data_IF_429931887669
#
_entry.id   IF_429931887669
#
_cell.length_a   1.000
_cell.length_b   1.000
_cell.length_c   1.000
_cell.angle_alpha   90.00
_cell.angle_beta   90.00
_cell.angle_gamma   90.00
#
_symmetry.space_group_name_H-M   'P 1'
#
loop_
_entity.id
_entity.type
_entity.pdbx_description
1 polymer ?
#
# COMPACT_ATOMS: atom_id res chain seq x y z
N UNK A 1 17.78 16.53 -15.87
CA UNK A 1 19.46 15.76 -15.03
C UNK A 1 19.63 16.04 -14.13
N UNK A 2 20.05 15.14 -12.77
CA UNK A 2 20.32 15.36 -11.53
C UNK A 2 21.64 15.06 -11.43
N UNK A 3 22.60 16.28 -10.20
CA UNK A 3 24.04 16.42 -10.69
C UNK A 3 24.79 15.28 -10.21
N UNK A 4 25.62 14.63 -11.12
CA UNK A 4 25.69 13.53 -10.77
C UNK A 4 26.48 13.43 -8.61
N UNK A 5 27.03 14.38 -8.53
CA UNK A 5 28.08 15.09 -7.22
C UNK A 5 27.06 15.26 -6.25
N UNK A 6 25.66 14.79 -6.78
CA UNK A 6 24.90 14.98 -5.22
C UNK A 6 24.57 13.26 -4.59
N UNK A 7 24.87 12.04 -5.51
CA UNK A 7 24.40 10.87 -4.61
C UNK A 7 25.54 10.31 -4.09
N UNK A 8 26.99 10.48 -4.78
CA UNK A 8 28.80 10.53 -4.38
C UNK A 8 28.68 11.02 -2.46
N UNK A 9 27.89 12.29 -2.35
CA UNK A 9 28.21 12.55 -1.19
C UNK A 9 27.36 12.86 -0.15
N UNK A 10 26.29 12.23 -0.84
CA UNK A 10 24.88 11.36 0.28
C UNK A 10 25.71 10.40 0.61
N UNK A 11 25.69 9.04 -0.42
CA UNK A 11 26.28 8.13 0.10
C UNK A 11 27.48 8.36 0.80
N UNK A 12 28.29 8.92 0.57
CA UNK A 12 29.47 9.14 1.94
C UNK A 12 29.15 9.45 2.83
N UNK A 13 28.21 10.22 2.99
CA UNK A 13 28.02 10.89 4.44
C UNK A 13 27.05 9.98 5.01
N UNK A 14 26.06 8.93 3.93
CA UNK A 14 25.72 7.56 4.78
C UNK A 14 26.40 6.53 5.54
N UNK A 15 27.48 6.56 5.19
CA UNK A 15 28.86 5.73 5.54
C UNK A 15 29.38 5.73 6.99
N UNK A 16 29.00 4.59 7.69
CA UNK A 16 29.42 5.02 9.05
C UNK A 16 30.48 5.33 9.33
N UNK A 17 30.59 5.96 10.42
CA UNK A 17 31.94 7.11 10.59
C UNK A 17 33.35 6.59 10.92
N UNK A 18 33.15 5.41 11.46
CA UNK A 18 34.47 4.51 11.55
C UNK A 18 35.18 3.94 10.62
N UNK A 19 33.98 3.49 9.30
CA UNK A 19 34.55 3.51 7.81
C UNK A 19 35.38 4.74 7.20
N UNK A 20 34.72 5.93 7.37
CA UNK A 20 35.28 7.03 7.25
C UNK A 20 36.10 7.15 7.11
N UNK A 21 36.35 7.57 8.96
CA UNK A 21 37.65 7.50 9.46
C UNK A 21 38.59 6.36 9.03
N UNK A 22 38.70 5.47 8.69
CA UNK A 22 39.66 4.26 8.47
C UNK A 22 40.32 4.15 7.07
N UNK A 23 38.92 5.14 6.19
CA UNK A 23 39.46 5.06 4.66
C UNK A 23 40.12 6.39 5.05
N UNK A 24 39.96 7.60 5.84
CA UNK A 24 40.74 8.85 5.77
C UNK A 24 42.18 8.52 6.29
N UNK A 25 42.34 7.57 6.93
CA UNK A 25 43.56 6.89 7.61
C UNK A 25 44.62 6.04 6.72
N UNK A 26 43.87 5.68 6.30
CA UNK A 26 44.52 4.18 5.26
C UNK A 26 45.12 3.98 3.75
N UNK A 27 44.34 5.38 3.29
CA UNK A 27 44.62 6.13 2.13
C UNK A 27 45.73 6.85 1.93
N UNK A 28 45.66 8.03 2.76
CA UNK A 28 47.02 8.75 2.39
C UNK A 28 48.18 7.73 3.03
N UNK A 29 47.91 7.44 4.29
CA UNK A 29 49.24 6.10 4.57
C UNK A 29 49.28 5.06 3.40
N UNK A 30 48.98 4.82 2.94
CA UNK A 30 48.71 3.58 1.33
C UNK A 30 50.05 4.63 0.40
N UNK A 31 49.26 5.93 0.13
CA UNK A 31 50.28 7.16 -0.50
C UNK A 31 51.36 7.06 -0.31
N UNK A 32 51.40 7.27 1.38
CA UNK A 32 52.70 7.66 1.71
C UNK A 32 53.37 6.17 1.39
N UNK A 33 52.71 5.15 1.67
CA UNK A 33 54.07 3.36 1.65
C UNK A 33 54.26 3.38 0.03
N UNK A 34 53.39 3.99 -0.63
CA UNK A 34 53.50 3.79 -2.46
C UNK A 34 54.35 4.79 -2.72
N UNK A 35 54.71 6.25 -2.31
CA UNK A 35 55.85 6.83 -2.57
C UNK A 35 56.57 6.62 -2.40
N UNK A 36 57.16 5.92 -0.98
CA UNK A 36 58.51 5.97 0.01
C UNK A 36 58.99 4.49 -0.72
N UNK A 37 57.87 3.38 -0.86
CA UNK A 37 58.83 1.93 -1.46
C UNK A 37 59.44 2.81 -3.00
N UNK A 38 58.20 3.66 -4.32
CA UNK A 38 58.89 4.05 -5.20
C UNK A 38 60.50 5.05 -4.91
N UNK A 39 60.61 5.26 -3.72
CA UNK A 39 61.62 6.64 -3.65
C UNK A 39 63.08 5.14 -3.29
N UNK A 40 62.65 4.41 -1.78
CA UNK A 40 63.82 3.37 -1.47
C UNK A 40 64.02 2.17 -2.75
N UNK A 41 62.97 2.26 -3.54
CA UNK A 41 63.43 1.38 -4.99
C UNK A 41 64.73 1.84 -5.96
N UNK A 42 64.67 3.65 -5.98
CA UNK A 42 65.33 4.07 -6.88
C UNK A 42 66.94 4.48 -5.68
N UNK A 43 67.13 4.09 -4.63
CA UNK A 43 68.23 4.25 -4.14
C UNK A 43 68.58 2.68 -4.05
N UNK A 44 68.40 1.65 -4.42
CA UNK A 44 68.98 0.19 -4.71
C UNK A 44 68.58 -0.36 -2.77
N UNK A 45 67.37 0.04 -2.14
CA UNK A 45 68.04 -0.48 -0.54
C UNK A 45 66.85 -1.59 -0.55
N UNK A 46 66.20 -2.27 -1.85
CA UNK A 46 65.57 -3.28 -1.60
C UNK A 46 66.43 -4.89 -1.23
N UNK A 47 67.86 -4.31 -2.34
CA UNK A 47 68.96 -5.52 -2.48
C UNK A 47 69.41 -5.88 -0.80
N UNK A 48 69.31 -7.15 -0.75
CA UNK A 48 69.34 -7.83 0.62
C UNK A 48 68.22 -7.69 1.52
N UNK A 49 66.98 -6.91 1.26
CA UNK A 49 65.94 -7.10 2.20
C UNK A 49 64.97 -7.53 1.87
N UNK A 50 64.71 -8.52 1.12
CA UNK A 50 63.60 -9.15 0.64
C UNK A 50 62.64 -10.01 1.57
N UNK A 51 62.69 -9.98 2.85
CA UNK A 51 62.06 -9.84 3.67
C UNK A 51 60.90 -8.61 3.81
N UNK A 52 61.43 -7.52 4.06
CA UNK A 52 60.85 -6.01 4.58
C UNK A 52 60.16 -5.69 2.96
N UNK A 53 60.78 -6.12 2.08
CA UNK A 53 60.03 -6.04 0.80
C UNK A 53 58.18 -6.72 0.99
N UNK A 54 58.47 -7.70 1.30
CA UNK A 54 57.34 -8.45 1.52
C UNK A 54 56.46 -8.05 2.47
N UNK A 55 56.84 -7.70 3.53
CA UNK A 55 55.70 -6.83 4.78
C UNK A 55 55.73 -5.71 3.92
N UNK A 56 56.10 -5.11 3.33
CA UNK A 56 55.77 -3.41 2.81
C UNK A 56 54.84 -4.00 1.69
N UNK A 57 54.66 -4.28 1.12
CA UNK A 57 54.06 -4.59 -0.16
C UNK A 57 52.38 -5.02 0.34
N UNK A 58 52.76 -5.82 1.21
CA UNK A 58 51.51 -6.53 1.76
C UNK A 58 50.87 -5.16 2.47
N UNK A 59 51.46 -4.06 4.09
CA UNK A 59 51.01 -3.16 4.38
C UNK A 59 50.37 -2.32 3.35
N UNK A 60 50.90 -2.40 2.28
CA UNK A 60 50.78 -0.70 1.30
C UNK A 60 49.33 -1.55 0.89
N UNK A 61 49.25 -2.84 0.16
CA UNK A 61 47.96 -3.55 -0.59
C UNK A 61 47.08 -3.48 0.84
N UNK A 62 47.39 -3.66 1.78
CA UNK A 62 46.10 -3.57 3.08
C UNK A 62 45.56 -2.26 2.97
N UNK A 63 46.17 -1.16 3.09
CA UNK A 63 45.60 0.06 3.01
C UNK A 63 44.90 0.59 1.68
N UNK A 64 45.13 0.20 0.80
CA UNK A 64 44.19 -0.13 -0.01
C UNK A 64 42.84 -0.70 -0.44
N UNK A 65 42.87 -2.06 -0.13
CA UNK A 65 42.25 -3.32 0.45
C UNK A 65 41.21 -3.24 1.29
N UNK A 66 41.68 -3.14 2.15
CA UNK A 66 41.06 -3.07 3.51
C UNK A 66 40.03 -1.77 3.49
N UNK A 67 40.23 -0.99 3.23
CA UNK A 67 38.93 0.18 2.83
C UNK A 67 37.92 -0.07 1.53
N UNK A 68 38.55 -0.36 0.50
CA UNK A 68 37.73 -0.83 -0.71
C UNK A 68 36.77 -2.10 -0.07
N UNK A 69 37.13 -3.16 0.55
CA UNK A 69 37.02 -4.17 0.50
C UNK A 69 35.71 -3.88 1.63
N UNK A 70 35.88 -2.81 2.57
CA UNK A 70 34.47 -2.69 3.91
C UNK A 70 33.95 -1.59 3.05
N UNK A 71 33.95 -0.64 1.95
CA UNK A 71 32.94 0.16 1.09
C UNK A 71 31.69 -0.87 0.40
N UNK A 72 32.16 -1.80 -0.16
CA UNK A 72 32.02 -2.89 -0.88
C UNK A 72 31.02 -3.51 0.03
N UNK A 73 31.16 -3.75 0.56
CA UNK A 73 30.55 -4.66 1.88
C UNK A 73 29.54 -4.02 2.40
N UNK A 74 29.92 -2.89 2.36
CA UNK A 74 28.69 -1.98 3.30
C UNK A 74 27.45 -1.43 2.22
N UNK A 75 27.95 -1.19 1.12
CA UNK A 75 27.10 -0.93 -0.61
C UNK A 75 26.29 -2.37 -0.78
N UNK A 76 27.12 -3.83 -0.31
CA UNK A 76 25.67 -4.85 -0.16
C UNK A 76 25.05 -5.10 0.59
N UNK A 77 25.38 -4.85 1.74
CA UNK A 77 24.77 -4.84 2.96
C UNK A 77 23.35 -3.76 2.80
N UNK A 78 23.93 -2.60 2.53
CA UNK A 78 22.65 -1.72 1.80
C UNK A 78 21.70 -1.85 1.18
N UNK A 79 22.31 -2.36 0.19
CA UNK A 79 20.78 -3.25 -1.14
C UNK A 79 20.16 -4.49 -0.45
N UNK A 80 21.09 -5.80 0.56
CA UNK A 80 19.76 -6.24 1.09
C UNK A 80 19.19 -5.84 2.42
N UNK A 81 19.36 -5.14 2.92
CA UNK A 81 18.53 -4.42 4.05
C UNK A 81 17.01 -3.71 3.03
N UNK A 82 17.96 -2.87 2.06
CA UNK A 82 16.70 -2.45 1.15
C UNK A 82 15.55 -3.81 0.83
N UNK A 83 16.24 -4.45 0.22
CA UNK A 83 15.49 -5.55 -0.85
C UNK A 83 14.74 -6.78 0.71
N UNK A 84 15.33 -6.73 1.79
CA UNK A 84 14.42 -7.09 2.90
C UNK A 84 13.41 -6.48 3.25
N UNK A 85 13.57 -5.04 3.75
CA UNK A 85 12.74 -4.14 3.88
C UNK A 85 11.33 -3.97 2.95
N UNK A 86 11.59 -4.08 1.65
CA UNK A 86 10.49 -4.01 0.25
C UNK A 86 10.02 -5.24 0.50
N UNK A 87 10.61 -6.85 0.58
CA UNK A 87 9.90 -7.76 0.84
C UNK A 87 9.23 -7.69 2.12
N UNK A 88 9.39 -7.22 3.46
CA UNK A 88 8.76 -7.05 4.30
C UNK A 88 7.21 -6.27 4.39
N UNK A 89 7.70 -5.05 3.71
CA UNK A 89 6.67 -4.13 3.20
C UNK A 89 5.14 -4.98 2.39
N UNK A 90 5.91 -5.52 1.39
CA UNK A 90 5.27 -6.51 0.92
C UNK A 90 4.03 -7.47 1.21
N UNK A 91 4.98 -8.34 2.41
CA UNK A 91 4.32 -9.21 3.21
C UNK A 91 3.16 -8.71 3.56
N UNK A 92 3.48 -7.13 4.51
CA UNK A 92 2.42 -6.61 5.01
C UNK A 92 1.22 -6.14 4.77
N UNK A 93 1.57 -5.81 3.22
CA UNK A 93 0.21 -5.20 2.57
C UNK A 93 -0.19 -5.96 1.91
N UNK A 94 -0.05 -7.34 1.70
CA UNK A 94 -0.59 -8.32 1.31
C UNK A 94 -1.92 -8.99 2.56
N UNK A 95 -1.17 -9.00 3.67
CA UNK A 95 -1.82 -9.19 5.13
C UNK A 95 -2.72 -8.61 5.25
N UNK A 96 -2.81 -6.89 4.80
CA UNK A 96 -3.73 -5.74 4.88
C UNK A 96 -4.48 -5.83 3.86
N UNK A 97 -3.91 -6.50 2.52
CA UNK A 97 -4.97 -6.24 1.31
C UNK A 97 -6.21 -7.77 1.70
N UNK A 98 -6.31 -7.92 2.35
CA UNK A 98 -7.12 -9.82 2.63
C UNK A 98 -7.39 -9.50 3.73
N UNK A 99 -7.06 -8.14 4.90
CA UNK A 99 -8.22 -7.93 6.18
C UNK A 99 -8.65 -7.00 5.79
N UNK A 100 -8.67 -6.15 4.37
CA UNK A 100 -9.73 -4.94 4.00
C UNK A 100 -10.88 -5.97 2.73
N UNK A 101 -10.48 -6.91 2.15
CA UNK A 101 -11.15 -7.85 1.59
C UNK A 101 -12.66 -8.62 2.36
N UNK A 102 -11.46 -9.45 3.55
CA UNK A 102 -12.60 -9.68 4.48
C UNK A 102 -13.73 -9.05 5.50
N UNK A 103 -12.71 -7.48 5.50
CA UNK A 103 -13.27 -6.57 5.98
C UNK A 103 -14.96 -5.89 5.27
N UNK A 104 -14.44 -5.42 3.93
CA UNK A 104 -15.90 -5.58 2.96
C UNK A 104 -16.62 -6.58 2.74
N UNK A 105 -16.47 -8.00 2.36
CA UNK A 105 -16.95 -8.84 2.50
C UNK A 105 -17.62 -9.61 3.69
N UNK A 106 -17.32 -9.17 4.87
CA UNK A 106 -17.81 -9.55 6.51
C UNK A 106 -19.58 -9.40 6.65
N UNK A 107 -19.94 -8.50 6.10
CA UNK A 107 -21.60 -8.10 6.11
C UNK A 107 -22.47 -8.69 4.53
N UNK A 108 -21.71 -9.18 3.97
CA UNK A 108 -22.21 -9.16 2.25
C UNK A 108 -22.46 -10.72 2.38
N UNK A 109 -23.73 -11.30 1.71
CA UNK A 109 -23.91 -12.66 1.16
C UNK A 109 -23.12 -12.79 -0.30
N UNK A 110 -21.99 -12.58 -0.38
CA UNK A 110 -20.90 -12.49 -1.45
C UNK A 110 -20.26 -13.53 -1.46
N UNK A 111 -19.61 -14.89 -1.96
CA UNK A 111 -18.80 -15.45 -1.22
C UNK A 111 -17.50 -14.97 -1.82
N UNK A 112 -16.90 -14.28 -2.71
CA UNK A 112 -16.40 -13.76 -3.25
C UNK A 112 -16.17 -11.59 -3.63
N UNK A 113 -15.25 -11.37 -3.83
CA UNK A 113 -15.06 -9.90 -4.34
C UNK A 113 -15.64 -9.87 -5.64
N UNK A 114 -15.59 -10.79 -6.02
CA UNK A 114 -15.88 -10.64 -7.72
C UNK A 114 -17.59 -10.60 -7.79
N UNK A 115 -18.15 -11.36 -7.24
CA UNK A 115 -19.38 -11.83 -6.63
C UNK A 115 -20.18 -10.55 -6.27
N UNK A 116 -19.32 -10.25 -5.60
CA UNK A 116 -19.82 -8.53 -4.55
C UNK A 116 -19.83 -7.28 -5.85
N UNK A 117 -18.93 -7.56 -6.67
CA UNK A 117 -18.57 -6.14 -7.41
C UNK A 117 -19.67 -6.34 -8.50
N UNK A 118 -20.19 -7.77 -9.37
CA UNK A 118 -20.92 -7.97 -10.72
C UNK A 118 -22.46 -7.81 -9.86
N UNK A 119 -22.72 -7.95 -8.30
CA UNK A 119 -24.06 -7.96 -7.80
C UNK A 119 -24.49 -6.56 -7.36
N UNK A 120 -23.49 -5.41 -6.96
CA UNK A 120 -23.13 -4.09 -6.63
C UNK A 120 -23.71 -3.34 -7.97
N UNK A 121 -22.96 -3.95 -8.88
CA UNK A 121 -23.00 -3.05 -10.34
C UNK A 121 -24.44 -3.01 -10.51
N UNK A 122 -24.79 -4.23 -11.03
CA UNK A 122 -26.25 -4.94 -11.04
C UNK A 122 -27.60 -4.36 -10.15
N UNK A 123 -27.49 -4.10 -9.06
CA UNK A 123 -28.25 -3.14 -8.00
C UNK A 123 -27.98 -1.88 -8.43
N UNK A 124 -26.62 -1.56 -8.95
CA UNK A 124 -26.65 -0.03 -9.20
C UNK A 124 -27.58 0.28 -10.76
N UNK A 125 -27.32 -0.68 -11.72
CA UNK A 125 -28.03 -0.58 -12.46
C UNK A 125 -29.64 -0.17 -12.40
N UNK A 126 -30.41 -1.50 -11.69
CA UNK A 126 -31.44 -1.79 -11.38
C UNK A 126 -32.13 -0.13 -10.84
N UNK A 127 -31.16 0.25 -10.02
CA UNK A 127 -31.78 1.39 -9.04
C UNK A 127 -31.93 2.97 -10.15
N UNK A 128 -31.39 2.89 -11.14
CA UNK A 128 -31.00 4.15 -12.12
C UNK A 128 -32.03 3.38 -12.80
N UNK A 129 -32.58 2.61 -13.36
CA UNK A 129 -33.63 1.87 -14.61
C UNK A 129 -35.03 2.13 -13.53
N UNK A 130 -35.18 1.67 -12.22
CA UNK A 130 -36.25 2.32 -11.65
C UNK A 130 -36.51 4.18 -10.81
N UNK A 131 -35.38 4.73 -11.16
CA UNK A 131 -35.45 6.06 -10.94
C UNK A 131 -35.93 6.90 -12.31
N UNK A 132 -36.16 5.81 -13.50
CA UNK A 132 -36.35 6.52 -14.43
C UNK A 132 -37.82 6.12 -14.83
N UNK A 133 -37.97 5.37 -14.26
CA UNK A 133 -39.89 4.88 -14.63
C UNK A 133 -40.90 5.37 -13.84
N UNK A 134 -41.83 6.09 -14.77
CA UNK A 134 -42.93 6.85 -13.87
C UNK A 134 -43.54 6.04 -12.91
N UNK A 135 -44.09 6.70 -11.91
CA UNK A 135 -44.78 6.33 -10.59
C UNK A 135 -46.02 5.68 -11.12
N UNK A 136 -45.92 4.25 -10.78
CA UNK A 136 -47.28 3.22 -10.64
C UNK A 136 -46.81 1.79 -10.57
N UNK A 137 -47.70 1.04 -10.98
CA UNK A 137 -47.60 -0.45 -10.25
C UNK A 137 -46.27 -0.88 -10.90
N UNK A 138 -45.80 -0.71 -11.98
CA UNK A 138 -44.27 -0.85 -12.66
C UNK A 138 -43.24 -0.89 -12.15
N UNK A 139 -43.09 0.27 -11.62
CA UNK A 139 -42.07 0.83 -10.27
C UNK A 139 -42.43 0.46 -9.19
N UNK A 140 -43.03 0.08 -8.86
CA UNK A 140 -43.16 -0.83 -7.35
C UNK A 140 -42.57 -2.20 -7.28
N UNK A 141 -43.37 -3.11 -8.34
CA UNK A 141 -42.65 -4.08 -8.76
C UNK A 141 -41.34 -4.13 -8.82
N UNK A 142 -40.08 -3.32 -9.77
CA UNK A 142 -39.25 -3.07 -9.65
C UNK A 142 -38.80 -3.30 -8.42
N UNK A 143 -39.39 -1.99 -7.81
CA UNK A 143 -38.70 -1.49 -6.68
C UNK A 143 -38.45 -2.84 -5.64
N UNK A 144 -39.82 -3.39 -5.67
CA UNK A 144 -39.89 -4.47 -4.83
C UNK A 144 -38.76 -6.13 -5.14
N UNK A 145 -38.64 -5.57 -6.84
CA UNK A 145 -37.76 -6.82 -7.20
C UNK A 145 -36.35 -6.52 -6.64
N UNK A 146 -35.85 -4.74 -7.23
CA UNK A 146 -34.82 -4.83 -6.50
C UNK A 146 -34.06 -4.85 -5.16
N UNK A 147 -34.99 -4.77 -4.04
CA UNK A 147 -35.29 -5.21 -2.78
C UNK A 147 -34.98 -6.43 -2.13
N UNK A 148 -35.68 -7.56 -3.34
CA UNK A 148 -35.36 -8.83 -2.89
C UNK A 148 -33.76 -9.51 -3.33
N UNK A 149 -33.58 -8.64 -4.41
CA UNK A 149 -32.46 -8.70 -4.73
C UNK A 149 -30.81 -8.55 -3.59
N UNK A 150 -31.04 -6.78 -2.89
CA UNK A 150 -30.50 -6.47 -2.03
C UNK A 150 -30.82 -6.83 -1.18
N UNK A 151 -31.76 -8.07 -0.52
CA UNK A 151 -31.99 -8.59 0.40
C UNK A 151 -30.86 -9.93 0.48
N UNK A 152 -31.00 -10.41 -0.64
CA UNK A 152 -29.69 -11.79 -0.85
C UNK A 152 -28.55 -10.84 -0.81
N UNK A 153 -28.14 -9.69 -1.13
CA UNK A 153 -26.98 -9.43 -0.86
C UNK A 153 -26.27 -8.70 0.43
N UNK A 154 -27.42 -8.55 0.90
CA UNK A 154 -26.89 -7.85 2.61
C UNK A 154 -27.89 -7.89 3.23
N UNK A 155 -28.39 -9.14 3.43
CA UNK A 155 -29.26 -9.76 4.63
C UNK A 155 -29.70 -9.01 5.69
N UNK A 156 -31.02 -8.84 6.41
CA UNK A 156 -31.07 -8.25 7.43
C UNK A 156 -30.47 -9.08 8.66
N UNK A 157 -29.97 -8.68 9.80
CA UNK A 157 -30.19 -9.14 10.70
C UNK A 157 -31.48 -10.07 11.53
N UNK A 158 -31.99 -8.96 11.39
CA UNK A 158 -33.37 -9.75 11.70
C UNK A 158 -34.17 -10.68 10.79
N UNK A 159 -34.03 -11.20 9.91
CA UNK A 159 -34.12 -11.85 8.75
C UNK A 159 -35.63 -11.51 8.27
N UNK A 160 -35.98 -10.51 8.46
CA UNK A 160 -37.05 -9.84 7.86
C UNK A 160 -36.87 -8.65 6.28
N UNK A 161 -37.36 -9.33 5.26
CA UNK A 161 -37.53 -8.75 4.51
C UNK A 161 -38.24 -7.52 3.83
N UNK A 162 -37.18 -6.37 3.14
CA UNK A 162 -37.27 -4.93 3.57
C UNK A 162 -38.38 -4.83 2.38
N UNK A 163 -39.45 -3.69 2.40
CA UNK A 163 -40.53 -3.06 2.12
C UNK A 163 -40.64 -1.90 1.00
N UNK A 164 -39.69 -0.89 1.66
CA UNK A 164 -39.49 0.12 1.19
C UNK A 164 -38.40 0.36 1.26
N UNK A 165 -37.43 1.61 0.09
CA UNK A 165 -36.08 2.11 0.33
C UNK A 165 -36.21 3.09 1.74
N UNK A 166 -37.41 4.02 2.57
CA UNK A 166 -37.60 4.51 3.31
C UNK A 166 -37.45 3.45 5.01
N UNK A 167 -37.85 2.08 4.68
CA UNK A 167 -38.02 0.98 5.84
C UNK A 167 -36.29 0.74 6.67
N UNK A 168 -35.16 1.22 6.18
CA UNK A 168 -33.87 1.21 6.35
C UNK A 168 -33.46 1.59 7.69
N UNK A 169 -34.09 3.15 7.69
CA UNK A 169 -33.96 4.12 8.82
C UNK A 169 -34.47 3.21 10.33
N UNK A 170 -35.71 2.69 10.07
CA UNK A 170 -36.51 1.82 11.71
C UNK A 170 -35.79 1.23 11.99
N UNK A 171 -34.82 0.35 11.76
CA UNK A 171 -33.93 -1.05 11.52
C UNK A 171 -32.45 -0.26 12.19
N UNK A 172 -32.57 -0.49 14.16
CA UNK A 172 -31.40 0.07 14.64
C UNK A 172 -30.73 -0.90 14.30
N UNK A 173 -31.06 -1.86 14.46
CA UNK A 173 -30.10 -3.51 14.22
C UNK A 173 -28.97 -3.05 13.32
N UNK A 174 -29.46 -3.32 11.92
CA UNK A 174 -29.00 -2.57 10.75
C UNK A 174 -27.85 -1.74 10.63
N UNK A 175 -28.56 -0.10 11.14
CA UNK A 175 -27.85 0.62 10.87
C UNK A 175 -26.60 0.64 11.52
N UNK A 176 -26.68 -0.13 13.38
CA UNK A 176 -25.72 -0.69 14.35
C UNK A 176 -24.15 -1.42 13.56
N UNK A 177 -24.90 -2.62 12.06
CA UNK A 177 -23.85 -3.76 12.46
C UNK A 177 -23.46 -2.59 10.69
N UNK A 178 -24.13 -2.02 9.87
CA UNK A 178 -23.34 -1.22 9.07
C UNK A 178 -22.44 0.24 9.55
N UNK A 179 -22.91 0.65 10.28
CA UNK A 179 -21.94 1.20 11.31
C UNK A 179 -20.62 0.76 11.59
N UNK A 180 -20.93 -0.70 12.45
CA UNK A 180 -19.39 -1.27 12.65
C UNK A 180 -18.90 -1.55 11.41
N UNK A 181 -19.40 -2.42 10.30
CA UNK A 181 -18.67 -2.74 9.19
C UNK A 181 -17.90 -1.32 8.38
N UNK A 182 -18.51 -0.19 8.26
CA UNK A 182 -17.68 1.16 7.72
C UNK A 182 -16.91 1.22 8.89
N UNK A 183 -16.83 1.43 10.23
CA UNK A 183 -15.64 1.44 10.89
C UNK A 183 -14.33 0.39 10.58
N UNK A 184 -14.71 -0.43 10.41
CA UNK A 184 -13.42 -1.76 10.06
C UNK A 184 -13.32 -1.79 8.70
N UNK A 185 -13.93 -1.06 7.23
CA UNK A 185 -13.45 -0.89 6.13
C UNK A 185 -12.95 0.23 6.00
N UNK A 186 -12.94 1.49 6.81
CA UNK A 186 -12.52 2.65 7.24
C UNK A 186 -11.30 2.89 8.02
N UNK A 187 -10.72 1.49 8.90
CA UNK A 187 -9.48 1.68 9.83
C UNK A 187 -9.06 0.89 8.83
N UNK A 188 -8.93 -0.52 7.76
CA UNK A 188 -8.80 -1.19 7.06
C UNK A 188 -7.81 -0.86 5.70
N UNK A 189 -8.89 0.44 5.47
CA UNK A 189 -8.11 1.49 4.25
C UNK A 189 -6.88 2.35 5.03
N UNK A 190 -7.61 2.83 6.35
CA UNK A 190 -6.32 3.87 6.50
C UNK A 190 -5.24 3.43 7.02
N UNK A 191 -5.02 1.57 7.27
CA UNK A 191 -3.84 1.20 7.81
C UNK A 191 -3.23 1.14 6.30
N UNK A 192 -3.70 0.64 5.28
CA UNK A 192 -3.49 0.24 3.76
C UNK A 192 -2.82 1.72 3.15
N UNK A 193 -3.10 2.62 3.33
CA UNK A 193 -2.83 4.18 2.92
C UNK A 193 -2.12 5.40 3.86
N UNK A 194 -2.17 4.86 4.65
CA UNK A 194 -1.88 5.99 5.56
C UNK A 194 -0.31 4.90 6.11
N UNK A 195 -0.11 3.71 6.36
CA UNK A 195 0.89 3.41 7.06
C UNK A 195 1.88 1.88 5.97
N UNK A 196 1.50 1.62 5.45
CA UNK A 196 1.27 0.60 4.21
C UNK A 196 2.02 1.18 3.03
N UNK A 197 1.30 2.07 2.08
CA UNK A 197 1.55 3.17 1.52
C UNK A 197 2.90 3.74 1.25
N UNK A 198 3.53 4.25 2.58
CA UNK A 198 5.04 5.04 2.17
C UNK A 198 5.96 4.32 2.33
N UNK A 199 5.47 2.78 2.89
CA UNK A 199 7.13 1.65 3.13
C UNK A 199 6.88 1.13 1.88
N UNK A 200 6.12 1.73 0.71
CA UNK A 200 6.42 0.67 -0.67
C UNK A 200 6.88 1.25 -1.91
N UNK A 201 8.08 0.70 -2.44
CA UNK A 201 8.75 1.24 -3.56
C UNK A 201 7.78 2.15 -4.53
N UNK A 202 7.91 3.48 -5.26
CA UNK A 202 7.58 4.09 -6.38
C UNK A 202 6.12 3.12 -6.74
N UNK A 203 6.41 2.58 -7.84
CA UNK A 203 5.14 1.75 -8.75
C UNK A 203 4.71 0.61 -8.18
N UNK A 204 5.13 0.12 -6.45
CA UNK A 204 4.72 -0.70 -5.85
C UNK A 204 3.28 -0.26 -5.25
N UNK A 205 3.05 0.70 -5.55
CA UNK A 205 1.21 0.74 -4.87
C UNK A 205 0.03 0.37 -6.38
N UNK A 206 -1.27 0.04 -5.94
CA UNK A 206 -1.91 0.52 -6.64
C UNK A 206 -1.91 1.56 -7.68
N UNK A 207 -2.69 1.38 -8.63
CA UNK A 207 -2.61 2.88 -9.33
C UNK A 207 -3.55 3.97 -8.87
N UNK A 208 -3.13 5.28 -9.15
CA UNK A 208 -3.42 6.30 -8.39
C UNK A 208 -5.10 6.41 -8.56
N UNK A 209 -5.64 6.54 -9.30
CA UNK A 209 -7.22 6.24 -9.75
C UNK A 209 -8.07 5.52 -8.65
N UNK A 210 -8.24 3.78 -8.91
CA UNK A 210 -8.48 3.11 -8.11
C UNK A 210 -8.30 3.76 -6.52
N UNK A 211 -6.97 3.63 -6.33
CA UNK A 211 -6.86 4.83 -4.61
C UNK A 211 -7.59 5.62 -4.44
N UNK A 212 -7.28 6.62 -5.61
CA UNK A 212 -8.40 8.33 -5.15
C UNK A 212 -9.45 7.41 -5.02
N UNK A 213 -10.26 7.03 -6.10
CA UNK A 213 -11.62 6.26 -5.54
C UNK A 213 -12.14 5.38 -4.11
N UNK A 214 -10.92 4.83 -3.94
CA UNK A 214 -11.26 4.04 -2.34
C UNK A 214 -10.91 5.25 -1.57
N UNK A 215 -10.03 6.12 -1.13
CA UNK A 215 -9.98 7.44 -0.30
C UNK A 215 -11.40 8.49 -0.52
N UNK A 216 -12.49 8.25 -1.44
CA UNK A 216 -13.10 8.99 -2.08
C UNK A 216 -14.60 8.63 -1.04
N UNK A 217 -14.64 7.36 -1.51
CA UNK A 217 -15.65 6.31 -1.26
C UNK A 217 -15.48 6.01 0.63
N UNK A 218 -14.28 5.96 1.14
CA UNK A 218 -14.00 5.40 2.60
C UNK A 218 -14.50 6.72 3.43
N UNK A 219 -14.50 8.02 2.73
CA UNK A 219 -14.81 9.29 3.38
C UNK A 219 -16.15 9.19 3.06
N UNK A 220 -16.84 9.25 2.30
CA UNK A 220 -18.28 9.50 1.70
C UNK A 220 -19.46 8.55 2.13
N UNK A 221 -18.83 7.24 2.21
CA UNK A 221 -19.26 6.06 2.83
C UNK A 221 -20.16 6.56 4.32
N UNK A 222 -21.40 6.37 4.00
CA UNK A 222 -22.88 6.64 5.03
C UNK A 222 -22.81 7.96 5.68
N UNK A 223 -22.22 9.36 5.20
CA UNK A 223 -22.40 10.64 5.13
C UNK A 223 -23.56 10.71 4.79
N UNK A 224 -24.09 12.05 5.44
CA UNK A 224 -25.51 12.53 5.17
C UNK A 224 -25.70 12.91 3.44
N UNK A 225 -26.46 12.30 3.44
CA UNK A 225 -26.93 12.17 1.56
C UNK A 225 -26.43 10.98 1.24
N UNK A 226 -25.72 10.33 2.04
CA UNK A 226 -25.13 8.47 1.39
C UNK A 226 -25.46 7.50 2.39
N UNK A 227 -26.44 7.73 3.34
CA UNK A 227 -26.58 6.97 4.69
C UNK A 227 -27.44 6.52 3.99
N UNK A 228 -28.35 5.25 3.50
CA UNK A 228 -29.65 4.91 3.43
C UNK A 228 -30.38 4.73 4.69
N UNK A 229 -29.55 4.19 5.53
CA UNK A 229 -30.43 4.25 7.25
C UNK A 229 -30.22 5.51 8.12
N UNK A 230 -29.97 6.59 7.63
CA UNK A 230 -30.43 7.52 8.20
C UNK A 230 -31.20 8.92 7.52
N UNK A 231 -31.59 8.44 6.51
CA UNK A 231 -32.94 9.22 4.99
C UNK A 231 -34.05 8.98 5.64
N UNK A 232 -34.11 10.10 6.56
CA UNK A 232 -35.89 10.07 7.05
C UNK A 232 -37.11 10.27 5.90
N UNK A 233 -37.08 10.19 4.52
CA UNK A 233 -37.89 10.74 3.39
C UNK A 233 -37.64 9.50 2.54
N UNK A 234 -38.49 9.23 1.93
CA UNK A 234 -39.11 7.99 0.68
C UNK A 234 -38.05 9.12 -0.47
N UNK A 235 -38.37 10.29 -0.51
CA UNK A 235 -37.85 11.54 -1.74
C UNK A 235 -36.62 11.55 -1.72
N UNK A 236 -35.59 10.81 -2.48
CA UNK A 236 -34.06 10.83 -2.68
C UNK A 236 -33.57 9.46 -1.95
N UNK A 237 -34.53 8.14 -1.46
CA UNK A 237 -34.10 7.07 -1.26
C UNK A 237 -33.36 6.45 -2.13
N UNK A 238 -34.09 6.17 -3.46
CA UNK A 238 -32.94 5.44 -4.43
C UNK A 238 -31.83 6.25 -4.82
N UNK A 239 -31.51 8.24 -4.91
CA UNK A 239 -30.39 8.50 -4.96
C UNK A 239 -29.09 8.08 -3.96
N UNK A 240 -29.83 8.33 -2.81
CA UNK A 240 -29.35 7.58 -1.68
C UNK A 240 -28.75 6.42 -1.93
N UNK A 241 -28.77 5.62 -2.17
CA UNK A 241 -28.65 4.10 -2.06
C UNK A 241 -28.22 3.88 -3.72
N UNK A 242 -28.42 4.20 -4.59
CA UNK A 242 -27.31 4.52 -5.58
C UNK A 242 -25.87 4.95 -4.99
N UNK A 243 -25.75 6.07 -4.62
CA UNK A 243 -24.28 6.75 -3.91
C UNK A 243 -23.61 5.48 -3.26
N UNK A 244 -24.65 4.98 -2.16
CA UNK A 244 -23.94 4.10 -1.23
C UNK A 244 -23.23 2.62 -2.04
N UNK A 245 -24.24 1.91 -2.99
CA UNK A 245 -23.84 0.91 -4.20
C UNK A 245 -22.01 1.42 -4.98
N UNK A 246 -22.46 3.03 -5.37
CA UNK A 246 -21.19 3.43 -6.11
C UNK A 246 -20.28 3.21 -5.45
N UNK A 247 -19.99 3.92 -4.24
CA UNK A 247 -18.67 3.90 -2.80
C UNK A 247 -18.43 2.24 -2.63
N UNK A 248 -19.22 0.70 -3.01
CA UNK A 248 -19.41 -0.16 -2.17
C UNK A 248 -18.63 -0.39 -3.66
N UNK A 249 -19.08 -0.14 -4.72
CA UNK A 249 -18.47 -0.41 -6.30
C UNK A 249 -16.38 -0.37 -6.51
N UNK A 250 -16.28 1.28 -5.58
CA UNK A 250 -15.40 1.40 -6.01
C UNK A 250 -14.26 1.10 -4.89
N UNK A 251 -15.11 0.78 -3.68
CA UNK A 251 -14.08 -0.28 -2.61
C UNK A 251 -13.82 -1.66 -3.28
N UNK A 252 -14.53 -2.35 -3.67
CA UNK A 252 -14.41 -3.26 -4.06
C UNK A 252 -13.23 -3.76 -5.21
N UNK A 253 -13.51 -2.67 -6.58
CA UNK A 253 -12.34 -2.69 -7.38
C UNK A 253 -10.98 -2.02 -7.19
N UNK A 254 -11.00 -1.35 -5.83
CA UNK A 254 -9.96 -0.94 -5.21
C UNK A 254 -9.16 -2.48 -4.44
N UNK A 255 -9.86 -3.07 -3.79
CA UNK A 255 -9.73 -4.30 -3.23
C UNK A 255 -9.30 -5.39 -4.40
N UNK A 256 -9.77 -5.38 -5.60
CA UNK A 256 -9.58 -6.12 -7.17
C UNK A 256 -7.92 -5.77 -7.51
N UNK A 257 -8.24 -4.30 -6.94
CA UNK A 257 -6.47 -4.04 -7.43
C UNK A 257 -5.73 -4.72 -6.55
N UNK A 258 -5.81 -4.13 -5.09
CA UNK A 258 -4.82 -5.00 -4.52
C UNK A 258 -4.54 -6.11 -4.38
N UNK A 259 -5.11 -7.14 -4.80
CA UNK A 259 -4.86 -8.26 -5.49
C UNK A 259 -3.48 -9.03 -6.10
N UNK A 260 -2.77 -7.79 -6.24
CA UNK A 260 -1.59 -7.93 -7.09
C UNK A 260 -0.32 -8.04 -6.19
N UNK A 261 -1.07 -8.01 -4.16
CA UNK A 261 0.15 -8.33 -3.26
C UNK A 261 0.04 -9.52 -3.00
N UNK A 262 -1.21 -10.45 -3.55
CA UNK A 262 -1.55 -11.86 -3.16
C UNK A 262 -0.49 -12.58 -4.16
#
# INVERSE_FOLDING_TARGET
>A
MQRPNTRARRWWNETPRQTRLLTYILIPIGFALFGGGLWLDHIDWWTGHDYFLNIYSGLTGACFGVPTALLLLNQLANAQDEARRTAHAREKASEKAVAFEEALLSIFGAPDLADLTVKAAALQDQINDIRDMPTGDARDQALTAFLSTFDALLPSPSGRPRRSLGSFERRSDERMQVSEWRTRVVGQWDILHGEIRPGLPGDGWIAEGPATAAQQATHQLLTTGRNPWKHPNEHGADVVMRNFLQDVNALCRTAAALEMYR
#
